data_IF_730073183193
#
_entry.id   IF_730073183193
#
_cell.length_a   1.000
_cell.length_b   1.000
_cell.length_c   1.000
_cell.angle_alpha   90.00
_cell.angle_beta   90.00
_cell.angle_gamma   90.00
#
_symmetry.space_group_name_H-M   'P 1'
#
loop_
_entity.id
_entity.type
_entity.pdbx_description
1 polymer ?
#
# COMPACT_ATOMS: atom_id res chain seq x y z
N UNK A 1 11.03 -2.91 10.71
CA UNK A 1 10.74 -1.82 10.97
C UNK A 1 10.81 -0.56 10.43
N UNK A 2 10.23 0.17 9.43
CA UNK A 2 10.24 0.93 8.52
C UNK A 2 10.74 2.56 9.16
N UNK A 3 11.95 3.16 8.57
CA UNK A 3 11.95 4.08 8.97
C UNK A 3 12.02 5.16 8.11
N UNK A 4 10.52 6.49 8.40
CA UNK A 4 10.34 7.26 7.78
C UNK A 4 11.05 8.55 7.90
N UNK A 5 11.84 8.77 6.89
CA UNK A 5 12.71 9.92 6.23
C UNK A 5 11.61 11.01 5.57
N UNK A 6 11.06 12.11 6.75
CA UNK A 6 10.80 13.29 6.42
C UNK A 6 11.44 14.03 5.67
N UNK A 7 11.90 14.44 4.65
CA UNK A 7 12.35 15.62 4.38
C UNK A 7 12.03 16.63 3.42
N UNK A 8 12.02 17.36 4.16
CA UNK A 8 11.57 19.02 3.32
C UNK A 8 11.88 19.81 2.57
N UNK A 9 11.30 20.00 1.41
CA UNK A 9 11.50 20.79 0.18
C UNK A 9 11.44 22.16 0.68
N UNK A 10 12.28 22.67 0.69
CA UNK A 10 12.66 24.57 0.65
C UNK A 10 12.81 24.78 -0.75
N UNK A 11 11.68 25.45 -1.25
CA UNK A 11 11.58 26.14 -2.95
C UNK A 11 12.34 27.69 -2.21
N UNK A 12 13.54 27.59 -2.75
CA UNK A 12 14.07 28.75 -2.89
C UNK A 12 13.75 29.49 -4.33
N UNK A 13 13.27 30.87 -4.01
CA UNK A 13 12.86 32.24 -5.24
C UNK A 13 13.96 32.29 -5.25
N UNK A 14 13.67 32.77 -6.70
CA UNK A 14 14.59 33.81 -7.20
C UNK A 14 14.23 34.24 -9.03
N UNK A 15 13.71 35.58 -8.47
CA UNK A 15 13.57 36.59 -9.36
C UNK A 15 13.73 36.30 -10.88
N UNK A 16 12.50 37.11 -11.77
CA UNK A 16 13.06 37.37 -13.22
C UNK A 16 12.18 38.21 -13.97
N UNK A 17 11.64 39.20 -13.97
CA UNK A 17 11.93 40.26 -14.44
C UNK A 17 10.47 40.36 -15.91
N UNK A 18 9.72 41.58 -15.11
CA UNK A 18 8.90 42.69 -16.13
C UNK A 18 9.22 42.78 -17.50
N UNK A 19 8.29 42.63 -18.00
CA UNK A 19 8.23 43.27 -19.18
C UNK A 19 6.74 43.93 -19.39
N UNK A 20 5.78 45.06 -19.39
CA UNK A 20 4.43 45.45 -19.84
C UNK A 20 4.01 45.67 -21.11
N UNK A 21 3.15 45.09 -21.14
CA UNK A 21 2.26 46.14 -21.95
C UNK A 21 0.75 45.49 -22.23
N UNK A 22 -0.60 46.06 -21.72
CA UNK A 22 -1.81 45.77 -23.02
C UNK A 22 -2.67 45.87 -21.73
N UNK A 23 -3.53 47.43 -22.04
CA UNK A 23 -4.93 47.81 -22.29
C UNK A 23 -5.79 47.67 -20.44
N UNK A 24 -6.29 48.50 -20.25
CA UNK A 24 -7.58 48.99 -19.32
C UNK A 24 -8.77 48.69 -20.22
N UNK A 25 -9.92 48.04 -19.14
CA UNK A 25 -10.97 48.48 -19.85
C UNK A 25 -11.88 47.92 -18.30
N UNK A 26 -12.57 48.80 -17.89
CA UNK A 26 -13.64 48.96 -17.00
C UNK A 26 -14.10 47.63 -16.07
N UNK A 27 -14.19 48.01 -14.83
CA UNK A 27 -14.38 48.04 -13.31
C UNK A 27 -16.44 47.82 -13.77
N UNK A 28 -16.25 46.35 -13.33
CA UNK A 28 -17.86 46.15 -13.53
C UNK A 28 -18.23 45.45 -12.07
N UNK A 29 -18.80 45.40 -10.69
CA UNK A 29 -18.84 45.01 -9.52
C UNK A 29 -19.29 43.75 -9.91
N UNK A 30 -18.85 42.89 -8.93
CA UNK A 30 -19.07 41.23 -8.75
C UNK A 30 -18.25 41.25 -7.06
N UNK A 31 -19.11 40.91 -6.13
CA UNK A 31 -18.61 40.38 -4.72
C UNK A 31 -17.29 39.06 -5.26
N UNK A 32 -16.29 39.57 -4.95
CA UNK A 32 -14.88 38.64 -4.90
C UNK A 32 -15.52 37.06 -4.35
N UNK A 33 -15.19 36.59 -5.50
CA UNK A 33 -15.55 34.90 -5.02
C UNK A 33 -13.70 34.52 -4.24
N UNK A 34 -14.06 34.11 -2.88
CA UNK A 34 -12.66 33.44 -2.71
C UNK A 34 -11.88 32.38 -3.75
N UNK A 35 -10.75 32.67 -3.31
CA UNK A 35 -10.11 31.60 -4.25
C UNK A 35 -10.68 30.66 -3.99
N UNK A 36 -11.32 29.24 -4.76
CA UNK A 36 -11.58 28.28 -4.51
C UNK A 36 -10.24 27.68 -4.68
N UNK A 37 -10.14 27.11 -3.55
CA UNK A 37 -9.17 26.06 -3.05
C UNK A 37 -8.82 24.86 -3.39
N UNK A 38 -7.93 25.01 -4.50
CA UNK A 38 -7.40 23.94 -5.50
C UNK A 38 -7.41 22.81 -4.33
N UNK A 39 -8.29 21.81 -4.16
CA UNK A 39 -8.42 20.58 -3.29
C UNK A 39 -7.63 19.81 -4.19
N UNK A 40 -6.78 19.47 -3.79
CA UNK A 40 -5.43 18.30 -4.54
C UNK A 40 -6.38 17.33 -4.78
N UNK A 41 -6.94 16.63 -5.48
CA UNK A 41 -7.73 15.26 -5.83
C UNK A 41 -6.62 14.28 -4.83
N UNK A 42 -7.36 13.94 -4.02
CA UNK A 42 -6.30 12.58 -2.96
C UNK A 42 -6.69 11.68 -4.01
N UNK A 43 -5.69 10.68 -3.95
CA UNK A 43 -5.59 9.90 -5.17
C UNK A 43 -6.43 9.28 -4.84
N UNK A 44 -7.30 8.10 -4.98
CA UNK A 44 -8.33 7.23 -5.43
C UNK A 44 -7.84 5.92 -4.42
N UNK A 45 -8.14 5.62 -3.59
CA UNK A 45 -7.98 4.13 -3.02
C UNK A 45 -7.97 3.11 -3.78
N UNK A 46 -7.11 2.21 -3.61
CA UNK A 46 -6.38 1.15 -4.51
C UNK A 46 -7.75 0.20 -4.60
N UNK A 47 -7.90 -0.36 -5.00
CA UNK A 47 -8.67 -2.28 -5.11
C UNK A 47 -7.66 -3.04 -4.80
N UNK A 48 -8.43 -4.06 -4.75
CA UNK A 48 -7.40 -4.81 -4.16
C UNK A 48 -6.42 -5.82 -5.46
N UNK A 49 -6.85 -5.77 -6.61
CA UNK A 49 -6.12 -6.69 -7.37
C UNK A 49 -5.05 -5.44 -7.81
N UNK A 50 -5.61 -3.91 -7.82
CA UNK A 50 -4.14 -2.54 -7.95
C UNK A 50 -3.53 -2.93 -7.28
N UNK A 51 -3.83 -3.13 -5.99
CA UNK A 51 -2.99 -3.00 -4.68
C UNK A 51 -2.24 -4.46 -4.52
N UNK A 52 -2.53 -5.63 -4.80
CA UNK A 52 -1.40 -6.62 -5.00
C UNK A 52 -0.49 -6.51 -6.10
N UNK A 53 -1.05 -5.96 -7.49
CA UNK A 53 -0.33 -5.67 -8.66
C UNK A 53 0.82 -4.88 -8.06
N UNK A 54 0.82 -3.83 -7.36
CA UNK A 54 1.47 -2.73 -7.04
C UNK A 54 2.62 -3.60 -6.17
N UNK A 55 2.11 -4.23 -5.42
CA UNK A 55 3.27 -5.22 -4.35
C UNK A 55 4.31 -6.16 -5.24
N UNK A 56 3.38 -7.18 -5.83
CA UNK A 56 4.31 -8.17 -6.96
C UNK A 56 5.08 -6.87 -7.95
N UNK A 57 4.62 -6.02 -8.73
CA UNK A 57 5.63 -4.73 -9.03
C UNK A 57 6.97 -4.74 -8.46
N UNK A 58 6.33 -4.09 -7.25
CA UNK A 58 7.81 -3.54 -6.60
C UNK A 58 8.26 -4.51 -6.12
N UNK A 59 8.26 -6.13 -5.76
CA UNK A 59 8.97 -6.72 -5.51
C UNK A 59 9.86 -7.10 -6.69
N UNK A 60 9.20 -7.27 -7.34
CA UNK A 60 9.90 -7.60 -9.23
C UNK A 60 10.71 -6.64 -9.33
N UNK A 61 10.65 -5.18 -9.55
CA UNK A 61 11.34 -4.48 -9.55
C UNK A 61 12.71 -4.40 -8.69
N UNK A 62 12.44 -4.81 -7.20
CA UNK A 62 13.65 -4.63 -6.40
C UNK A 62 14.43 -5.76 -6.44
N UNK A 63 13.86 -6.77 -7.10
CA UNK A 63 14.65 -8.11 -7.15
C UNK A 63 15.73 -7.99 -8.29
N UNK A 64 14.96 -7.33 -9.44
CA UNK A 64 16.05 -6.71 -10.43
C UNK A 64 17.08 -6.24 -10.13
N UNK A 65 16.64 -5.10 -9.50
CA UNK A 65 17.69 -4.01 -8.88
C UNK A 65 18.77 -5.20 -8.11
N UNK A 66 18.63 -5.32 -7.08
CA UNK A 66 19.67 -6.12 -6.74
C UNK A 66 20.34 -7.31 -6.84
N UNK A 67 19.73 -8.33 -8.25
CA UNK A 67 20.04 -8.92 -8.96
C UNK A 67 21.14 -8.45 -9.88
N UNK A 68 20.70 -7.47 -10.57
CA UNK A 68 22.18 -6.30 -10.94
C UNK A 68 23.27 -5.82 -10.10
N UNK A 69 22.94 -5.45 -9.03
CA UNK A 69 23.87 -5.00 -7.81
C UNK A 69 24.50 -6.23 -7.49
N UNK A 70 24.35 -7.92 -7.39
CA UNK A 70 24.88 -8.44 -6.96
C UNK A 70 25.99 -8.78 -8.09
N UNK A 71 25.62 -8.93 -9.17
CA UNK A 71 26.26 -9.26 -10.26
C UNK A 71 27.63 -8.49 -10.46
N UNK A 72 27.29 -6.83 -10.56
CA UNK A 72 28.11 -5.79 -10.75
C UNK A 72 29.05 -5.76 -9.35
N UNK A 73 29.09 -6.24 -8.45
CA UNK A 73 29.57 -6.25 -7.01
C UNK A 73 30.61 -7.52 -7.06
N UNK A 74 30.02 -8.76 -7.90
CA UNK A 74 30.79 -9.92 -7.99
C UNK A 74 31.84 -9.70 -8.98
N UNK A 75 31.67 -9.27 -9.89
CA UNK A 75 32.51 -8.64 -11.46
C UNK A 75 33.77 -7.41 -10.66
N UNK A 76 33.36 -7.28 -9.96
CA UNK A 76 34.50 -6.13 -9.63
C UNK A 76 34.98 -6.76 -8.56
N UNK A 77 34.76 -7.46 -7.41
CA UNK A 77 35.19 -7.96 -6.29
C UNK A 77 34.34 -9.59 -6.20
N UNK A 78 34.88 -10.34 -6.20
CA UNK A 78 34.17 -11.79 -5.83
C UNK A 78 34.44 -12.11 -4.43
N UNK A 79 35.54 -11.57 -3.30
CA UNK A 79 35.82 -11.29 -2.34
C UNK A 79 35.10 -10.50 -1.23
N UNK A 80 34.18 -10.12 -2.17
CA UNK A 80 33.74 -8.44 -1.37
C UNK A 80 32.94 -9.22 0.39
N UNK A 81 33.14 -8.20 1.62
CA UNK A 81 32.06 -9.02 2.18
C UNK A 81 30.53 -8.32 1.79
N UNK A 82 29.82 -7.44 1.15
CA UNK A 82 28.97 -7.04 0.33
C UNK A 82 28.16 -8.49 -0.22
N UNK A 83 28.68 -9.27 -1.00
CA UNK A 83 28.36 -10.59 -1.04
C UNK A 83 27.30 -11.08 -0.87
N UNK A 84 27.56 -11.92 0.54
CA UNK A 84 26.61 -12.37 1.47
C UNK A 84 25.80 -11.59 1.68
N UNK A 85 25.47 -10.43 1.95
CA UNK A 85 24.73 -9.56 2.67
C UNK A 85 23.76 -9.24 1.49
N UNK A 86 24.16 -9.01 -0.24
CA UNK A 86 23.06 -8.91 -1.29
C UNK A 86 22.61 -10.38 -1.16
N UNK A 87 23.43 -10.89 -1.28
CA UNK A 87 22.64 -13.01 -1.73
C UNK A 87 21.55 -12.71 -0.54
N UNK A 88 21.98 -12.34 1.01
CA UNK A 88 20.51 -12.72 1.99
C UNK A 88 19.46 -11.42 1.43
N UNK A 89 19.51 -10.49 0.91
CA UNK A 89 18.89 -9.19 0.19
C UNK A 89 17.88 -9.95 -0.51
N UNK A 90 18.20 -10.68 -1.40
CA UNK A 90 17.68 -11.53 -2.43
C UNK A 90 16.94 -12.56 -2.36
N UNK A 91 17.33 -13.38 -1.19
CA UNK A 91 16.56 -14.30 -0.50
C UNK A 91 15.07 -13.60 0.43
N UNK A 92 15.79 -12.10 0.61
CA UNK A 92 14.22 -11.66 1.30
C UNK A 92 13.41 -11.49 0.45
N UNK A 93 13.92 -11.01 -0.89
CA UNK A 93 12.99 -10.35 -1.05
C UNK A 93 12.34 -11.20 -2.58
N UNK A 94 12.62 -12.70 -2.41
CA UNK A 94 12.13 -13.77 -3.47
C UNK A 94 11.06 -14.10 -2.96
N UNK A 95 11.53 -14.20 -0.92
CA UNK A 95 10.61 -14.77 -0.30
C UNK A 95 9.28 -13.41 -0.18
N UNK A 96 9.26 -12.23 -0.12
CA UNK A 96 8.58 -11.30 -0.12
C UNK A 96 7.75 -11.24 -1.40
N UNK A 97 8.43 -11.71 -2.75
CA UNK A 97 7.50 -11.83 -4.14
C UNK A 97 6.69 -12.76 -3.80
N UNK A 98 6.81 -13.97 -3.32
CA UNK A 98 5.92 -15.54 -3.03
C UNK A 98 4.90 -15.00 -1.91
N UNK A 99 5.18 -14.08 -0.45
CA UNK A 99 4.00 -13.58 -0.04
C UNK A 99 3.25 -12.74 -0.44
N UNK A 100 3.69 -11.68 -1.78
CA UNK A 100 3.21 -10.72 -2.47
C UNK A 100 2.07 -11.67 -3.39
N UNK A 101 2.32 -12.28 -4.13
CA UNK A 101 1.51 -13.28 -4.84
C UNK A 101 0.58 -14.32 -3.86
N UNK A 102 0.60 -14.40 -2.64
CA UNK A 102 -0.01 -15.61 -1.83
C UNK A 102 -1.16 -14.50 -1.28
N UNK A 103 -1.05 -13.13 -1.28
CA UNK A 103 -1.84 -11.94 -0.71
C UNK A 103 -3.52 -12.60 -1.03
N UNK A 104 -4.42 -12.51 -0.26
CA UNK A 104 -5.69 -12.58 -0.28
C UNK A 104 -6.61 -11.52 0.22
N UNK A 105 -7.70 -11.32 -0.40
CA UNK A 105 -8.72 -10.17 0.27
C UNK A 105 -8.95 -9.81 1.75
N UNK A 106 -8.54 -10.82 2.45
CA UNK A 106 -8.56 -10.80 3.71
C UNK A 106 -7.33 -9.56 4.41
N UNK A 107 -6.31 -10.09 3.84
CA UNK A 107 -5.06 -9.49 3.94
C UNK A 107 -4.77 -8.09 3.22
N UNK A 108 -5.26 -7.85 2.57
CA UNK A 108 -5.94 -6.52 1.88
C UNK A 108 -6.42 -5.62 2.81
N UNK A 109 -7.80 -6.34 3.63
CA UNK A 109 -8.47 -5.14 4.55
C UNK A 109 -7.79 -4.91 5.67
N UNK A 110 -7.12 -5.92 6.42
CA UNK A 110 -6.01 -5.91 7.25
C UNK A 110 -4.38 -5.33 6.87
N UNK A 111 -4.18 -5.40 5.69
CA UNK A 111 -2.89 -4.47 5.83
C UNK A 111 -2.78 -2.89 4.76
N UNK A 112 -4.19 -2.63 3.95
CA UNK A 112 -4.27 -1.46 3.46
C UNK A 112 -5.18 -0.82 4.03
N UNK A 113 -6.92 -1.15 3.93
CA UNK A 113 -7.83 -0.90 4.54
C UNK A 113 -7.84 -0.05 5.51
N UNK A 114 -7.53 -1.28 6.47
CA UNK A 114 -7.11 -0.93 7.80
C UNK A 114 -6.69 0.56 8.23
N UNK A 115 -5.22 0.97 7.17
CA UNK A 115 -4.46 1.78 7.28
C UNK A 115 -5.46 3.37 7.03
N UNK A 116 -6.86 3.26 6.09
CA UNK A 116 -7.37 4.25 5.92
C UNK A 116 -8.44 4.78 6.63
N UNK A 117 -8.00 5.50 7.62
CA UNK A 117 -8.51 5.59 9.34
C UNK A 117 -9.21 6.38 8.64
N UNK A 118 -9.88 7.16 7.70
CA UNK A 118 -11.51 8.12 7.53
C UNK A 118 -12.15 7.04 6.40
N UNK A 119 -13.06 7.60 7.46
CA UNK A 119 -14.31 6.72 7.13
C UNK A 119 -15.10 6.88 5.77
N UNK A 120 -14.75 8.05 4.93
CA UNK A 120 -15.14 8.08 3.54
C UNK A 120 -14.27 7.64 2.40
N UNK A 121 -12.93 7.31 3.26
CA UNK A 121 -11.60 6.13 2.00
C UNK A 121 -12.62 4.82 1.92
N UNK A 122 -13.30 4.36 3.32
CA UNK A 122 -13.57 2.72 3.79
C UNK A 122 -14.66 3.16 2.65
N UNK A 123 -15.75 4.01 2.73
CA UNK A 123 -16.62 4.37 1.33
C UNK A 123 -16.15 4.19 0.32
N UNK A 124 -15.60 4.93 -0.43
CA UNK A 124 -14.63 4.95 -1.76
C UNK A 124 -14.43 3.37 -1.63
N UNK A 125 -13.55 2.78 -0.92
CA UNK A 125 -13.12 1.31 -1.06
C UNK A 125 -14.15 0.67 -1.47
N UNK A 126 -15.73 0.68 -0.74
CA UNK A 126 -16.26 -0.18 -0.31
C UNK A 126 -17.33 -0.60 -2.02
N UNK A 127 -17.28 1.19 -2.60
CA UNK A 127 -17.54 1.12 -3.77
C UNK A 127 -17.34 1.03 -5.53
N UNK A 128 -15.68 0.42 -4.70
CA UNK A 128 -14.67 0.04 -6.06
C UNK A 128 -14.94 -1.02 -5.84
N UNK A 129 -15.17 -2.06 -4.63
CA UNK A 129 -14.56 -3.49 -4.89
C UNK A 129 -15.59 -4.21 -5.50
N UNK A 130 -15.26 -5.29 -6.36
CA UNK A 130 -16.40 -6.23 -7.31
C UNK A 130 -16.77 -7.01 -6.42
N UNK A 131 -17.96 -7.06 -7.28
CA UNK A 131 -19.01 -8.28 -6.29
C UNK A 131 -18.24 -9.64 -6.24
N UNK A 132 -17.33 -9.90 -6.62
CA UNK A 132 -16.77 -11.45 -6.38
C UNK A 132 -15.83 -11.12 -5.44
N UNK A 133 -15.24 -9.66 -5.55
CA UNK A 133 -14.03 -9.40 -4.06
C UNK A 133 -14.60 -9.35 -2.81
N UNK A 134 -15.96 -9.20 -2.36
CA UNK A 134 -16.97 -9.03 -1.75
C UNK A 134 -17.66 -10.20 -1.31
N UNK A 135 -17.42 -10.73 -2.41
CA UNK A 135 -18.24 -12.78 -2.19
C UNK A 135 -16.69 -13.61 -1.62
N UNK A 136 -15.76 -13.23 -1.72
CA UNK A 136 -14.40 -13.64 -1.22
C UNK A 136 -14.35 -13.48 -0.13
N UNK A 137 -14.06 -11.74 0.39
CA UNK A 137 -14.46 -11.22 1.24
C UNK A 137 -15.11 -11.89 2.48
N UNK A 138 -16.52 -12.06 2.30
CA UNK A 138 -17.91 -12.61 3.16
C UNK A 138 -17.21 -13.99 3.74
N UNK A 139 -16.71 -15.09 2.68
CA UNK A 139 -16.78 -16.41 2.45
C UNK A 139 -15.45 -16.53 3.62
N UNK A 140 -14.47 -15.72 3.39
CA UNK A 140 -13.07 -15.70 4.48
C UNK A 140 -13.76 -15.29 5.88
N UNK A 141 -14.34 -14.48 5.56
CA UNK A 141 -14.84 -14.09 7.05
C UNK A 141 -15.88 -14.85 7.96
N UNK A 142 -16.67 -15.74 6.92
CA UNK A 142 -17.41 -17.20 7.07
C UNK A 142 -16.58 -18.24 7.83
N UNK A 143 -15.65 -18.32 7.54
CA UNK A 143 -14.80 -19.40 7.84
C UNK A 143 -14.00 -19.24 8.91
N UNK A 144 -13.83 -17.68 8.96
CA UNK A 144 -13.52 -17.41 10.62
C UNK A 144 -13.91 -17.35 11.51
N UNK A 145 -15.65 -16.76 11.52
CA UNK A 145 -16.23 -17.39 12.49
C UNK A 145 -16.64 -19.26 13.01
N UNK A 146 -16.87 -19.40 11.51
CA UNK A 146 -16.70 -21.30 12.22
C UNK A 146 -15.57 -22.05 12.70
N UNK A 147 -14.12 -21.33 12.44
CA UNK A 147 -13.00 -21.99 12.98
C UNK A 147 -13.16 -20.81 14.74
N UNK A 148 -13.64 -20.32 15.02
CA UNK A 148 -13.91 -19.61 16.05
C UNK A 148 -15.24 -20.09 16.93
N UNK A 149 -15.76 -20.93 16.38
CA UNK A 149 -16.80 -22.05 17.09
C UNK A 149 -16.15 -22.62 17.70
N UNK A 150 -16.18 -22.85 19.36
CA UNK A 150 -15.35 -24.33 20.26
C UNK A 150 -16.77 -24.99 19.74
N UNK A 151 -15.19 -26.14 19.26
CA UNK A 151 -16.01 -27.59 19.31
C UNK A 151 -16.85 -27.82 19.84
N UNK A 152 -18.22 -28.33 19.78
CA UNK A 152 -18.99 -29.12 20.56
C UNK A 152 -18.42 -30.13 21.34
N UNK A 153 -18.28 -29.81 22.86
CA UNK A 153 -18.02 -30.61 23.81
C UNK A 153 -18.86 -31.81 23.32
N UNK A 154 -18.44 -33.32 23.04
CA UNK A 154 -19.13 -34.14 23.37
C UNK A 154 -18.79 -34.70 24.92
N UNK A 155 -20.10 -34.14 25.51
CA UNK A 155 -20.22 -34.84 26.40
C UNK A 155 -20.40 -35.93 26.49
N UNK A 156 -19.52 -36.94 26.68
CA UNK A 156 -19.26 -38.48 27.34
C UNK A 156 -20.36 -38.57 28.30
N UNK A 157 -21.63 -39.31 27.92
CA UNK A 157 -22.76 -39.72 28.84
C UNK A 157 -22.72 -40.88 30.26
N UNK A 158 -21.03 -40.76 30.27
CA UNK A 158 -20.43 -41.61 31.25
C UNK A 158 -19.51 -41.02 32.13
N UNK A 159 -20.04 -40.14 33.01
CA UNK A 159 -19.21 -39.26 34.07
C UNK A 159 -17.86 -40.26 34.43
N UNK A 160 -16.83 -40.45 34.06
CA UNK A 160 -15.82 -40.63 34.76
C UNK A 160 -14.70 -39.51 34.67
N UNK A 161 -14.58 -38.75 35.42
CA UNK A 161 -13.14 -38.04 35.64
C UNK A 161 -12.20 -38.76 36.56
N UNK A 162 -10.87 -39.10 35.87
CA UNK A 162 -9.63 -38.96 36.59
C UNK A 162 -8.98 -38.41 36.43
N UNK A 163 -8.25 -38.06 37.53
CA UNK A 163 -7.45 -36.98 38.06
C UNK A 163 -6.21 -36.54 36.87
#
# INVERSE_FOLDING_TARGET
MFVVLCKSVRVSALMGLFVLVGFSSAQANTPAAAPAVAVSPTPAPLTFKEWKAAKIFHSQKRLKALRTQYLEQRNVNARSPRLPLLQQELAQEHWNLEVAQDLTTRDYLYLYVKGQEVRPRIGEIAARLSPEEVGLFLESYFQLIERSQPTPVKRNRLGIQTQ
#
